data_IF_928312011907
#
_entry.id   IF_928312011907
#
_cell.length_a   1.000
_cell.length_b   1.000
_cell.length_c   1.000
_cell.angle_alpha   90.00
_cell.angle_beta   90.00
_cell.angle_gamma   90.00
#
_symmetry.space_group_name_H-M   'P 1'
#
loop_
_entity.id
_entity.type
_entity.pdbx_description
1 polymer ?
#
# COMPACT_ATOMS: atom_id res chain seq x y z
N UNK A 1 13.03 -34.38 -12.63
CA UNK A 1 11.77 -35.49 -12.82
C UNK A 1 10.88 -34.47 -13.80
N UNK A 2 10.39 -34.16 -14.48
CA UNK A 2 9.55 -33.58 -15.75
C UNK A 2 8.24 -34.24 -15.69
N UNK A 3 7.38 -33.48 -15.37
CA UNK A 3 5.71 -33.80 -15.45
C UNK A 3 5.10 -33.41 -17.11
N UNK A 4 4.61 -34.42 -17.89
CA UNK A 4 4.19 -33.99 -18.86
C UNK A 4 2.45 -34.02 -18.96
N UNK A 5 2.08 -32.56 -19.12
CA UNK A 5 0.55 -31.94 -18.23
C UNK A 5 0.31 -31.47 -19.63
N UNK A 6 -1.16 -31.60 -19.63
CA UNK A 6 -1.83 -31.19 -21.03
C UNK A 6 -2.75 -29.66 -20.36
N UNK A 7 -2.78 -28.71 -21.24
CA UNK A 7 -3.54 -27.56 -21.34
C UNK A 7 -5.00 -27.73 -20.50
N UNK A 8 -5.71 -28.44 -20.52
CA UNK A 8 -6.66 -28.80 -19.66
C UNK A 8 -6.46 -28.58 -18.68
N UNK A 9 -5.69 -29.40 -18.17
CA UNK A 9 -5.37 -30.25 -16.52
C UNK A 9 -4.67 -28.84 -15.75
N UNK A 10 -3.96 -27.90 -16.96
CA UNK A 10 -3.23 -26.71 -16.29
C UNK A 10 -4.79 -25.76 -15.57
N UNK A 11 -5.10 -25.47 -16.79
CA UNK A 11 -6.57 -24.35 -16.30
C UNK A 11 -7.51 -24.93 -15.16
N UNK A 12 -7.59 -26.10 -15.24
CA UNK A 12 -8.55 -26.86 -13.86
C UNK A 12 -8.07 -27.04 -12.62
N UNK A 13 -6.55 -26.70 -12.75
CA UNK A 13 -5.56 -26.82 -11.63
C UNK A 13 -5.67 -26.28 -10.59
N UNK A 14 -5.83 -27.01 -9.57
CA UNK A 14 -6.41 -25.98 -8.29
C UNK A 14 -5.14 -25.47 -7.71
N UNK A 15 -5.26 -23.77 -7.07
CA UNK A 15 -4.13 -23.08 -6.91
C UNK A 15 -4.01 -23.14 -5.37
N UNK A 16 -2.47 -23.19 -5.13
CA UNK A 16 -2.01 -23.39 -4.03
C UNK A 16 -1.54 -21.48 -3.28
N UNK A 17 -0.90 -21.05 -3.98
CA UNK A 17 -0.37 -19.56 -3.66
C UNK A 17 -0.61 -18.63 -4.92
N UNK A 18 -1.08 -17.20 -4.81
CA UNK A 18 -1.40 -16.45 -5.82
C UNK A 18 -0.73 -14.93 -5.50
N UNK A 19 -0.21 -14.07 -6.27
CA UNK A 19 0.54 -12.69 -5.98
C UNK A 19 -0.60 -11.83 -7.26
N UNK A 20 -1.31 -10.79 -6.34
CA UNK A 20 -2.08 -10.01 -6.74
C UNK A 20 -1.11 -8.87 -7.13
N UNK A 21 -0.65 -7.81 -8.29
CA UNK A 21 -0.49 -6.59 -8.34
C UNK A 21 -0.60 -5.72 -9.46
N UNK A 22 -0.34 -4.90 -8.95
CA UNK A 22 -0.44 -3.28 -9.81
C UNK A 22 0.53 -2.33 -10.01
N UNK A 23 0.80 -1.68 -10.96
CA UNK A 23 2.30 -1.07 -11.15
C UNK A 23 1.17 0.33 -11.35
N UNK A 24 1.88 1.50 -10.51
CA UNK A 24 1.14 2.60 -10.66
C UNK A 24 2.18 3.35 -10.72
N UNK A 25 1.97 4.28 -12.13
CA UNK A 25 2.53 5.41 -12.75
C UNK A 25 2.67 6.86 -11.94
N UNK A 26 3.21 7.13 -11.05
CA UNK A 26 3.46 8.60 -10.30
C UNK A 26 3.22 9.51 -10.90
N UNK A 27 2.75 10.99 -10.99
CA UNK A 27 2.66 12.19 -11.85
C UNK A 27 3.12 13.02 -10.63
N UNK A 28 2.88 14.33 -11.50
CA UNK A 28 3.08 15.86 -10.68
C UNK A 28 4.71 15.35 -10.10
N UNK A 29 5.76 14.93 -10.05
CA UNK A 29 7.07 14.92 -9.79
C UNK A 29 7.19 14.10 -8.46
N UNK A 30 6.15 13.44 -7.90
CA UNK A 30 6.35 12.70 -6.70
C UNK A 30 7.00 11.33 -7.09
N UNK A 31 7.74 11.30 -5.69
CA UNK A 31 8.93 9.63 -5.79
C UNK A 31 8.33 8.39 -5.30
N UNK A 32 8.58 7.17 -5.73
CA UNK A 32 8.27 6.38 -5.34
C UNK A 32 8.61 5.99 -3.57
N UNK A 33 10.06 6.39 -2.88
CA UNK A 33 10.58 6.73 -2.18
C UNK A 33 9.83 7.79 -1.07
N UNK A 34 9.42 8.78 -1.45
CA UNK A 34 8.27 9.90 -1.19
C UNK A 34 6.98 9.03 -0.53
N UNK A 35 6.27 8.47 -1.41
CA UNK A 35 5.02 7.72 -1.38
C UNK A 35 5.17 6.68 -0.12
N UNK A 36 6.37 5.84 -0.33
CA UNK A 36 6.72 4.71 0.32
C UNK A 36 6.86 5.37 1.73
N UNK A 37 7.68 6.53 1.76
CA UNK A 37 7.70 7.01 3.08
C UNK A 37 7.04 7.27 3.84
N UNK A 38 5.56 7.77 3.58
CA UNK A 38 4.43 8.31 4.32
C UNK A 38 3.64 7.30 4.32
N UNK A 39 3.59 6.06 3.05
CA UNK A 39 2.95 5.20 4.15
C UNK A 39 3.78 4.18 4.70
N UNK A 40 4.93 3.77 5.45
CA UNK A 40 5.79 3.69 6.47
C UNK A 40 5.42 4.34 7.83
N UNK A 41 4.75 5.44 7.73
CA UNK A 41 4.05 6.20 9.02
C UNK A 41 2.84 5.57 9.84
N UNK A 42 2.26 4.66 8.87
CA UNK A 42 0.98 4.07 8.99
C UNK A 42 0.66 2.99 10.46
N UNK A 43 -0.39 2.87 11.32
CA UNK A 43 -0.13 2.39 12.04
C UNK A 43 -1.23 1.10 11.78
N UNK A 44 -0.25 -0.13 11.83
CA UNK A 44 -0.79 -1.65 11.71
C UNK A 44 -1.36 -2.47 12.40
N UNK A 45 -2.02 -3.06 12.41
CA UNK A 45 -2.35 -4.50 13.53
C UNK A 45 -1.25 -4.93 14.43
N UNK A 46 -1.27 -5.17 15.70
CA UNK A 46 0.45 -6.68 16.03
C UNK A 46 0.03 -7.71 14.71
N UNK A 47 -0.34 -7.98 14.54
CA UNK A 47 -0.13 -9.30 13.77
C UNK A 47 0.58 -9.28 12.58
N UNK A 48 0.75 -8.02 12.21
CA UNK A 48 1.34 -7.54 11.06
C UNK A 48 2.77 -7.16 11.60
N UNK A 49 3.40 -7.54 11.19
CA UNK A 49 5.11 -7.22 11.41
C UNK A 49 5.91 -6.49 9.66
N UNK A 50 5.96 -5.09 10.25
CA UNK A 50 6.10 -3.91 9.67
C UNK A 50 7.50 -3.42 8.86
N UNK A 51 8.47 -4.09 8.40
CA UNK A 51 9.54 -3.76 7.68
C UNK A 51 9.86 -2.98 6.78
N UNK A 52 10.90 -2.23 6.91
CA UNK A 52 11.12 -0.90 5.75
C UNK A 52 12.50 -1.46 5.32
N UNK A 53 12.53 -1.68 4.04
CA UNK A 53 14.18 -2.14 3.55
C UNK A 53 14.49 -1.08 2.45
N UNK A 54 15.89 -0.79 3.03
CA UNK A 54 16.81 0.33 1.71
C UNK A 54 17.03 -0.70 1.25
N UNK A 55 17.24 -0.10 -0.37
CA UNK A 55 18.16 -0.94 -1.09
C UNK A 55 19.17 -0.45 -2.28
N UNK A 56 19.70 -0.27 -2.71
CA UNK A 56 20.78 0.37 -3.84
C UNK A 56 20.25 1.43 -4.68
N UNK A 57 20.46 2.50 -4.84
CA UNK A 57 20.27 3.40 -5.59
C UNK A 57 18.77 4.62 -4.70
N UNK A 58 18.92 4.55 -3.72
CA UNK A 58 17.81 5.14 -2.70
C UNK A 58 16.39 4.43 -3.00
N UNK A 59 16.34 3.36 -3.49
CA UNK A 59 15.24 2.79 -3.55
C UNK A 59 14.82 2.23 -2.28
N UNK A 60 13.56 1.96 -2.11
CA UNK A 60 13.12 1.75 -0.83
C UNK A 60 11.67 0.50 -1.18
N UNK A 61 11.71 -0.46 0.22
CA UNK A 61 10.51 -1.07 -0.12
C UNK A 61 9.45 -1.17 1.07
N UNK A 62 8.53 -1.38 0.94
CA UNK A 62 7.67 -1.54 2.36
C UNK A 62 7.27 -2.64 2.41
N UNK A 63 7.17 -3.79 3.56
CA UNK A 63 6.71 -5.04 4.07
C UNK A 63 6.04 -4.88 4.72
N UNK A 64 4.50 -5.14 4.66
CA UNK A 64 3.64 -5.80 5.38
C UNK A 64 3.59 -7.15 5.72
N UNK A 65 3.98 -7.90 6.76
CA UNK A 65 4.36 -9.45 6.52
C UNK A 65 3.48 -10.00 7.77
N UNK A 66 2.62 -10.65 7.34
CA UNK A 66 2.27 -12.35 8.15
C UNK A 66 3.02 -13.70 7.96
N UNK A 67 2.80 -14.31 8.78
CA UNK A 67 2.47 -15.97 8.29
C UNK A 67 2.38 -16.45 6.75
N UNK A 68 1.36 -15.85 6.85
CA UNK A 68 0.24 -16.17 5.72
C UNK A 68 0.01 -15.66 4.33
N UNK A 69 0.68 -14.01 4.53
CA UNK A 69 0.32 -13.25 3.46
C UNK A 69 0.69 -12.01 3.76
N UNK A 70 1.46 -11.19 2.62
CA UNK A 70 2.05 -10.28 2.88
C UNK A 70 1.46 -9.09 1.65
N UNK A 71 1.77 -7.54 1.84
CA UNK A 71 1.60 -6.71 1.13
C UNK A 71 3.11 -6.02 1.15
N UNK A 72 3.59 -6.12 -0.41
CA UNK A 72 4.66 -5.77 -0.45
C UNK A 72 4.50 -3.97 -1.48
N UNK A 73 5.46 -3.63 -0.96
CA UNK A 73 5.02 -2.02 -1.60
C UNK A 73 6.61 -1.60 -1.88
N UNK A 74 6.80 -1.22 -3.29
CA UNK A 74 8.30 -1.06 -3.64
C UNK A 74 8.38 -0.29 -4.84
N UNK A 75 9.39 0.53 -4.80
CA UNK A 75 10.34 1.23 -6.27
C UNK A 75 10.15 0.35 -7.20
N UNK A 76 9.36 -0.13 -8.66
CA UNK A 76 9.88 -0.96 -9.60
C UNK A 76 10.44 -0.74 -10.45
N UNK A 77 11.42 0.36 -10.40
CA UNK A 77 12.06 0.64 -11.22
C UNK A 77 13.57 0.33 -10.62
N UNK A 78 13.36 0.85 -9.57
CA UNK A 78 14.87 0.72 -8.68
C UNK A 78 14.73 -0.70 -8.67
N UNK A 79 13.91 -1.31 -8.09
CA UNK A 79 13.80 -3.19 -8.07
C UNK A 79 14.25 -3.67 -9.24
N UNK A 80 14.26 -3.54 -10.30
CA UNK A 80 14.80 -3.88 -11.91
C UNK A 80 15.71 -3.90 -12.05
N UNK A 81 16.64 -2.55 -11.73
CA UNK A 81 18.45 -2.97 -11.36
C UNK A 81 19.15 -3.23 -10.90
N UNK A 82 17.78 -4.04 -10.16
CA UNK A 82 19.23 -5.06 -9.22
C UNK A 82 19.25 -6.63 -9.88
N UNK A 83 20.22 -7.30 -9.29
CA UNK A 83 20.70 -8.83 -9.99
C UNK A 83 19.40 -9.82 -9.36
N UNK A 84 18.94 -10.49 -9.94
CA UNK A 84 17.90 -11.75 -9.64
C UNK A 84 18.29 -12.26 -8.42
N UNK A 85 18.55 -12.38 -7.71
CA UNK A 85 19.46 -12.63 -6.10
C UNK A 85 18.94 -11.69 -5.41
N UNK A 86 19.19 -10.44 -5.61
CA UNK A 86 18.64 -9.37 -5.08
C UNK A 86 17.35 -8.88 -4.89
N UNK A 87 16.98 -8.65 -5.81
CA UNK A 87 15.53 -8.07 -6.45
C UNK A 87 14.21 -8.64 -5.75
N UNK A 88 13.39 -7.85 -5.40
CA UNK A 88 11.95 -8.22 -4.49
C UNK A 88 10.91 -9.13 -5.89
N UNK A 89 10.99 -8.57 -6.89
CA UNK A 89 10.85 -9.52 -8.10
C UNK A 89 11.71 -10.47 -8.65
N UNK A 90 11.61 -11.91 -7.97
CA UNK A 90 12.40 -12.97 -8.58
C UNK A 90 12.07 -12.80 -10.04
N UNK A 91 11.02 -13.28 -10.90
CA UNK A 91 10.49 -13.78 -12.11
C UNK A 91 11.00 -12.60 -12.74
N UNK A 92 12.08 -11.99 -12.70
CA UNK A 92 12.62 -10.77 -14.09
C UNK A 92 12.82 -11.43 -15.21
N UNK A 93 12.06 -11.76 -16.09
CA UNK A 93 11.77 -11.87 -17.70
C UNK A 93 12.65 -11.30 -18.49
N UNK A 94 12.95 -12.02 -19.42
CA UNK A 94 13.93 -11.01 -20.41
C UNK A 94 13.37 -10.17 -20.97
N UNK A 95 12.07 -10.07 -21.43
CA UNK A 95 11.08 -9.26 -21.96
C UNK A 95 10.73 -8.08 -20.94
N UNK A 96 11.04 -8.26 -19.43
CA UNK A 96 10.67 -7.13 -18.52
C UNK A 96 11.79 -6.04 -18.45
N UNK A 97 13.41 -6.59 -18.58
CA UNK A 97 14.77 -6.38 -19.00
C UNK A 97 14.85 -5.40 -20.19
N UNK A 98 14.48 -6.09 -21.15
CA UNK A 98 14.16 -5.26 -22.32
C UNK A 98 13.67 -3.55 -22.14
N UNK A 99 12.17 -4.10 -21.46
CA UNK A 99 11.78 -2.59 -21.39
C UNK A 99 12.22 -1.69 -20.63
N UNK A 100 12.67 -2.20 -19.62
CA UNK A 100 13.51 -1.59 -18.49
C UNK A 100 14.62 -0.72 -19.07
N UNK A 101 15.24 -0.89 -20.49
CA UNK A 101 16.11 -0.17 -20.97
C UNK A 101 15.95 0.68 -21.74
N UNK A 102 14.58 -0.04 -21.90
CA UNK A 102 14.00 1.50 -22.57
C UNK A 102 13.48 2.83 -21.76
N UNK A 103 12.85 2.25 -20.68
CA UNK A 103 12.35 3.42 -19.62
C UNK A 103 13.45 4.07 -19.59
N UNK A 104 14.52 3.73 -19.23
CA UNK A 104 15.89 4.59 -18.84
C UNK A 104 16.30 5.30 -19.65
N UNK A 105 16.11 5.10 -21.36
CA UNK A 105 16.47 6.06 -22.38
C UNK A 105 15.92 7.02 -22.30
N UNK A 106 14.74 7.49 -21.87
CA UNK A 106 14.28 8.53 -21.69
C UNK A 106 14.59 9.84 -21.07
N UNK A 107 14.67 10.90 -21.19
CA UNK A 107 15.08 11.83 -20.14
C UNK A 107 14.09 12.27 -19.10
N UNK A 108 12.74 11.60 -19.15
CA UNK A 108 12.13 11.76 -17.55
C UNK A 108 12.23 10.26 -17.09
N UNK A 109 12.37 10.83 -15.35
CA UNK A 109 12.79 9.74 -14.47
C UNK A 109 11.45 9.45 -14.14
N UNK A 110 11.28 8.26 -15.10
CA UNK A 110 9.40 7.62 -14.26
C UNK A 110 10.15 7.03 -12.92
N UNK A 111 8.63 7.43 -12.63
CA UNK A 111 8.40 7.18 -11.23
C UNK A 111 7.34 5.33 -11.02
N UNK A 112 7.94 4.56 -10.95
CA UNK A 112 6.40 3.17 -10.75
C UNK A 112 6.72 2.72 -9.47
N UNK A 113 5.79 2.77 -8.68
CA UNK A 113 5.44 1.98 -7.52
C UNK A 113 4.41 0.91 -7.80
N UNK A 114 5.32 -0.05 -7.27
CA UNK A 114 4.05 -2.23 -7.30
C UNK A 114 3.61 -2.80 -6.02
N UNK A 115 2.42 -2.28 -6.16
CA UNK A 115 1.30 -2.66 -5.25
C UNK A 115 1.59 -4.32 -5.82
N UNK A 116 2.54 -5.04 -4.58
CA UNK A 116 2.02 -6.71 -4.62
C UNK A 116 1.33 -7.66 -3.15
N UNK A 117 0.51 -8.27 -3.07
CA UNK A 117 -0.47 -9.13 -3.00
C UNK A 117 0.11 -9.91 -2.63
N UNK A 118 0.87 -11.08 -1.93
CA UNK A 118 1.42 -12.53 -2.10
C UNK A 118 0.62 -13.06 -0.78
N UNK A 119 -0.45 -14.14 -1.90
CA UNK A 119 -1.09 -15.06 -0.93
C UNK A 119 -0.36 -16.22 -1.08
N UNK A 120 0.40 -16.69 0.01
CA UNK A 120 1.06 -17.83 -0.18
C UNK A 120 0.78 -19.16 0.68
N UNK A 121 -0.44 -18.62 1.41
CA UNK A 121 -1.25 -20.14 2.06
C UNK A 121 -2.58 -20.65 1.44
N UNK A 122 -2.95 -21.57 0.95
CA UNK A 122 -4.03 -21.71 0.01
C UNK A 122 -4.97 -21.75 1.15
N UNK A 123 -5.25 -21.90 2.50
CA UNK A 123 -6.77 -21.34 3.59
C UNK A 123 -6.83 -19.62 3.85
N UNK A 124 -5.72 -19.21 3.72
CA UNK A 124 -5.51 -17.37 3.81
C UNK A 124 -6.43 -16.72 2.14
N UNK A 125 -5.78 -17.73 0.95
CA UNK A 125 -6.31 -16.86 -0.46
C UNK A 125 -7.85 -17.31 -0.37
N UNK A 126 -8.24 -18.88 0.04
CA UNK A 126 -9.74 -18.85 0.21
C UNK A 126 -10.36 -18.03 1.03
N UNK A 127 -9.95 -17.89 2.69
CA UNK A 127 -10.63 -16.94 3.65
C UNK A 127 -10.56 -15.60 2.59
N UNK A 128 -9.38 -14.68 1.89
CA UNK A 128 -9.82 -13.48 1.49
C UNK A 128 -10.28 -13.40 0.00
N UNK A 129 -10.70 -14.63 -0.52
CA UNK A 129 -11.55 -14.48 -1.98
C UNK A 129 -12.80 -14.65 -1.37
N UNK A 130 -13.71 -15.66 -0.08
CA UNK A 130 -14.58 -15.61 0.35
C UNK A 130 -15.00 -14.23 1.03
N UNK A 131 -14.61 -13.51 1.69
CA UNK A 131 -14.38 -12.35 2.28
C UNK A 131 -14.73 -11.01 1.03
N UNK A 132 -14.42 -11.71 -0.15
CA UNK A 132 -14.46 -10.42 -1.51
C UNK A 132 -15.87 -11.34 -2.14
N UNK A 133 -16.27 -11.96 -2.09
CA UNK A 133 -17.54 -13.04 -2.56
C UNK A 133 -17.14 -13.67 -3.27
N UNK A 134 -16.23 -14.59 -3.36
CA UNK A 134 -15.93 -15.37 -4.25
C UNK A 134 -15.71 -16.98 -3.66
N UNK A 135 -15.56 -17.91 -5.05
CA UNK A 135 -15.87 -19.28 -4.56
C UNK A 135 -14.66 -19.62 -3.18
N UNK A 136 -14.17 -20.71 -3.10
CA UNK A 136 -12.96 -21.52 -2.59
C UNK A 136 -12.48 -22.24 -3.22
N UNK A 137 -11.22 -22.55 -3.29
CA UNK A 137 -10.44 -23.53 -3.87
C UNK A 137 -10.37 -22.78 -5.72
N UNK A 138 -10.68 -21.75 -6.29
CA UNK A 138 -10.29 -21.83 -7.43
C UNK A 138 -9.68 -22.29 -8.18
N UNK A 139 -9.82 -22.64 -9.17
CA UNK A 139 -9.02 -22.45 -10.41
C UNK A 139 -8.09 -22.05 -10.99
N UNK A 140 -6.99 -22.11 -12.02
CA UNK A 140 -5.96 -21.42 -12.66
C UNK A 140 -6.71 -20.53 -13.46
N UNK A 141 -7.89 -21.19 -14.30
CA UNK A 141 -8.46 -20.08 -15.47
C UNK A 141 -9.25 -18.97 -14.12
N UNK A 142 -9.87 -19.35 -13.04
CA UNK A 142 -10.77 -18.49 -12.14
C UNK A 142 -9.68 -17.05 -11.84
N UNK A 143 -8.96 -17.78 -11.20
CA UNK A 143 -7.52 -16.53 -10.45
C UNK A 143 -7.31 -16.09 -11.36
N UNK A 144 -7.33 -16.53 -12.66
CA UNK A 144 -6.24 -15.78 -13.92
C UNK A 144 -7.26 -14.30 -14.32
N UNK A 145 -7.99 -13.46 -13.24
CA UNK A 145 -8.93 -12.73 -13.50
C UNK A 145 -8.29 -10.78 -13.19
N UNK A 146 -8.48 -10.03 -14.16
CA UNK A 146 -7.77 -8.69 -13.77
C UNK A 146 -9.20 -8.08 -12.62
N UNK A 147 -10.53 -8.53 -12.87
CA UNK A 147 -11.17 -8.21 -11.86
C UNK A 147 -10.87 -8.39 -10.01
N UNK A 148 -10.49 -9.89 -10.43
CA UNK A 148 -10.21 -10.21 -8.91
C UNK A 148 -8.84 -9.83 -8.55
N UNK A 149 -8.01 -10.00 -9.15
CA UNK A 149 -6.68 -8.93 -8.94
C UNK A 149 -7.18 -7.27 -8.42
N UNK A 150 -7.80 -6.85 -8.76
CA UNK A 150 -8.60 -5.47 -8.44
C UNK A 150 -9.05 -5.38 -7.17
N UNK A 151 -10.05 -6.48 -6.57
CA UNK A 151 -10.69 -6.21 -6.05
C UNK A 151 -9.52 -7.04 -4.47
N UNK A 152 -8.97 -7.50 -5.09
CA UNK A 152 -7.76 -7.96 -3.59
C UNK A 152 -6.72 -6.97 -3.58
N UNK A 153 -6.23 -6.53 -4.65
CA UNK A 153 -5.51 -5.59 -4.10
C UNK A 153 -5.98 -4.16 -3.99
N UNK A 154 -7.47 -3.66 -3.89
CA UNK A 154 -8.07 -2.13 -3.75
C UNK A 154 -8.76 -2.67 -2.51
N UNK A 155 -9.42 -4.00 -1.97
CA UNK A 155 -9.03 -4.18 -0.61
C UNK A 155 -7.80 -4.02 0.50
N UNK A 156 -6.62 -4.18 -0.14
CA UNK A 156 -5.64 -4.21 0.65
C UNK A 156 -4.78 -2.71 1.05
N UNK A 157 -5.12 -2.09 -0.08
CA UNK A 157 -4.69 -0.67 -0.34
C UNK A 157 -6.23 0.31 0.95
N UNK A 158 -7.16 -0.33 0.67
CA UNK A 158 -8.21 0.32 1.34
C UNK A 158 -8.27 -0.03 2.97
N UNK A 159 -8.17 -1.11 3.54
CA UNK A 159 -7.94 -1.95 5.22
C UNK A 159 -6.53 -1.58 5.74
N UNK A 160 -5.81 -1.72 5.04
CA UNK A 160 -4.14 -1.64 6.03
C UNK A 160 -4.05 -0.22 5.56
N UNK A 161 -4.27 0.96 4.75
CA UNK A 161 -3.42 2.07 4.20
C UNK A 161 -4.19 3.23 4.51
N UNK A 162 -5.61 3.24 3.68
CA UNK A 162 -6.72 4.45 3.77
C UNK A 162 -7.14 4.41 4.77
N UNK A 163 -8.03 3.62 5.12
CA UNK A 163 -8.84 3.78 6.63
C UNK A 163 -8.31 4.08 7.64
N UNK A 164 -7.17 3.35 8.27
CA UNK A 164 -6.79 3.43 9.31
C UNK A 164 -6.32 4.91 9.93
N UNK A 165 -5.39 4.92 8.38
CA UNK A 165 -4.90 7.03 8.73
C UNK A 165 -5.10 7.81 7.35
N UNK A 166 -6.26 7.77 7.18
CA UNK A 166 -6.73 9.23 6.22
C UNK A 166 -6.40 10.32 6.87
N UNK A 167 -5.72 10.73 7.98
CA UNK A 167 -5.22 12.20 8.37
C UNK A 167 -3.85 12.27 8.34
N UNK A 168 -3.09 11.19 8.18
CA UNK A 168 -1.79 11.21 8.08
C UNK A 168 -1.14 11.30 6.44
N UNK A 169 -2.35 11.16 5.58
CA UNK A 169 -1.92 11.58 4.25
C UNK A 169 -2.65 13.37 4.04
N UNK A 170 -2.90 14.28 4.77
CA UNK A 170 -3.89 15.08 4.31
C UNK A 170 -2.68 16.29 4.16
N UNK A 171 -3.28 17.11 3.68
CA UNK A 171 -2.22 18.29 3.01
C UNK A 171 -1.64 18.88 4.13
N UNK A 172 -0.31 19.68 4.35
CA UNK A 172 0.28 20.73 4.97
C UNK A 172 -0.55 21.51 5.34
N UNK A 173 -1.36 22.09 5.85
CA UNK A 173 -1.82 22.92 6.77
C UNK A 173 -1.58 23.69 7.85
N UNK A 174 -1.44 25.08 8.01
CA UNK A 174 -0.93 25.36 9.18
C UNK A 174 -1.38 24.88 10.87
N UNK A 175 -0.83 24.72 11.79
CA UNK A 175 -1.54 24.38 12.92
C UNK A 175 -2.59 24.60 13.21
N UNK A 176 -2.82 26.26 13.47
CA UNK A 176 -4.14 26.82 13.42
C UNK A 176 -5.17 26.37 12.59
N UNK A 177 -4.72 26.25 11.13
CA UNK A 177 -6.27 26.09 10.24
C UNK A 177 -6.38 24.39 10.07
N UNK A 178 -5.60 23.88 11.01
CA UNK A 178 -6.09 22.37 11.38
C UNK A 178 -7.03 22.41 11.90
N UNK A 179 -6.84 23.01 13.30
CA UNK A 179 -7.31 23.67 14.82
C UNK A 179 -8.90 23.96 14.20
N UNK A 180 -9.16 25.04 12.98
CA UNK A 180 -9.62 25.85 12.64
C UNK A 180 -10.72 24.51 11.71
N UNK A 181 -10.08 23.37 11.06
CA UNK A 181 -10.45 22.48 10.08
C UNK A 181 -11.84 21.92 11.17
N UNK A 182 -10.88 21.26 12.56
CA UNK A 182 -11.52 20.50 13.29
C UNK A 182 -13.03 20.96 14.18
N UNK A 183 -12.87 22.66 14.04
CA UNK A 183 -13.97 23.21 14.65
C UNK A 183 -15.13 23.39 13.36
N UNK A 184 -14.80 23.35 11.87
CA UNK A 184 -15.81 23.61 11.50
C UNK A 184 -16.76 22.07 10.85
N UNK A 185 -15.93 20.92 10.83
CA UNK A 185 -15.72 19.45 11.04
C UNK A 185 -17.06 18.97 11.95
N UNK A 186 -16.63 19.37 13.55
CA UNK A 186 -17.88 19.01 14.16
C UNK A 186 -18.02 20.52 15.48
N UNK A 187 -19.39 20.79 14.91
CA UNK A 187 -19.31 22.62 15.31
C UNK A 187 -19.44 21.51 16.97
N UNK A 188 -19.43 20.76 17.61
CA UNK A 188 -20.00 20.67 18.83
C UNK A 188 -18.83 20.16 19.80
N UNK A 189 -17.33 20.48 19.06
CA UNK A 189 -16.20 19.89 19.71
C UNK A 189 -15.53 20.61 20.89
N UNK A 190 -15.44 20.21 21.83
CA UNK A 190 -14.72 21.56 22.88
C UNK A 190 -13.70 21.94 22.43
N UNK A 191 -13.23 23.19 22.89
CA UNK A 191 -12.03 23.39 23.06
C UNK A 191 -10.84 22.61 23.44
N UNK A 192 -11.12 21.77 24.59
CA UNK A 192 -9.53 21.14 25.15
C UNK A 192 -10.14 19.89 24.06
N UNK A 193 -10.74 19.60 23.57
CA UNK A 193 -10.99 17.81 23.19
C UNK A 193 -10.16 18.17 21.52
N UNK A 194 -10.55 19.45 20.97
CA UNK A 194 -9.83 19.82 19.62
C UNK A 194 -8.72 20.38 20.04
N UNK A 195 -7.42 20.62 20.54
CA UNK A 195 -6.21 21.01 21.08
C UNK A 195 -5.78 19.29 21.36
N UNK A 196 -6.59 18.61 22.18
CA UNK A 196 -6.41 16.73 22.16
C UNK A 196 -5.98 16.04 20.88
N UNK A 197 -6.96 16.18 20.09
CA UNK A 197 -6.82 16.10 18.91
C UNK A 197 -5.69 16.33 17.70
N UNK A 198 -5.79 17.60 17.66
CA UNK A 198 -4.59 18.25 16.47
C UNK A 198 -3.29 17.99 17.57
N UNK A 199 -2.89 18.02 18.51
CA UNK A 199 -1.47 17.22 19.02
C UNK A 199 -1.43 15.99 18.71
N UNK A 200 -2.54 14.89 19.27
CA UNK A 200 -2.38 14.09 18.62
C UNK A 200 -1.91 13.37 17.17
N UNK A 201 -2.82 14.70 16.21
CA UNK A 201 -2.41 14.55 14.83
C UNK A 201 -1.23 14.63 14.30
N UNK A 202 -0.38 15.79 15.51
CA UNK A 202 0.59 16.19 14.95
C UNK A 202 1.57 15.29 14.88
N UNK A 203 1.72 14.46 16.73
CA UNK A 203 2.37 13.62 16.71
C UNK A 203 2.21 12.27 15.92
N UNK A 204 1.66 12.07 15.72
CA UNK A 204 0.87 10.70 14.61
C UNK A 204 1.92 11.04 13.62
N UNK A 205 2.01 12.66 12.95
CA UNK A 205 2.40 12.92 11.36
C UNK A 205 4.04 13.34 11.70
N UNK A 206 4.59 13.57 12.64
CA UNK A 206 5.96 13.64 12.98
C UNK A 206 7.03 12.70 12.69
N UNK A 207 8.04 12.77 12.78
CA UNK A 207 9.40 11.66 12.05
C UNK A 207 8.97 10.00 13.01
N UNK A 208 8.80 9.38 12.40
CA UNK A 208 8.39 8.04 12.22
C UNK A 208 6.82 7.57 12.99
N UNK A 209 6.32 8.42 12.72
CA UNK A 209 4.48 8.55 13.06
C UNK A 209 4.15 7.58 13.87
N UNK A 210 3.06 7.24 14.00
CA UNK A 210 2.38 6.02 14.98
C UNK A 210 2.81 5.54 15.63
N UNK A 211 3.59 4.86 14.70
CA UNK A 211 4.80 3.55 15.45
C UNK A 211 5.72 3.53 17.00
N UNK A 212 6.26 5.10 16.36
CA UNK A 212 6.99 5.57 17.33
C UNK A 212 6.60 6.05 18.45
N UNK A 213 5.07 6.95 18.22
CA UNK A 213 4.34 7.22 18.97
C UNK A 213 3.69 6.10 19.84
N UNK A 214 3.21 4.99 19.50
CA UNK A 214 3.03 3.94 20.10
C UNK A 214 3.81 3.28 21.25
N UNK A 215 5.30 3.25 20.50
CA UNK A 215 6.34 3.05 21.45
C UNK A 215 6.70 3.80 22.41
N UNK A 216 6.38 4.91 22.29
CA UNK A 216 7.03 6.44 23.18
C UNK A 216 5.82 5.79 24.38
N UNK A 217 4.78 5.76 24.17
CA UNK A 217 3.42 5.72 24.82
C UNK A 217 2.86 4.29 25.76
N UNK A 218 3.78 3.20 25.21
CA UNK A 218 3.63 2.24 25.66
C UNK A 218 4.20 2.04 26.30
N UNK A 219 4.83 2.96 26.89
CA UNK A 219 6.33 2.32 28.16
C UNK A 219 5.52 3.06 29.33
N UNK A 220 3.97 3.82 29.04
CA UNK A 220 3.81 5.11 30.07
C UNK A 220 1.94 4.33 30.17
N UNK A 221 1.80 3.49 29.36
CA UNK A 221 0.27 2.97 29.25
C UNK A 221 -0.05 1.62 28.72
N UNK A 222 -1.42 1.04 29.23
CA UNK A 222 -1.50 -0.30 28.63
C UNK A 222 -1.95 -0.41 27.27
N UNK A 223 -2.03 -1.85 26.18
CA UNK A 223 -2.50 -1.61 24.90
C UNK A 223 -3.89 -1.29 25.12
N UNK A 224 -4.69 -1.14 26.34
CA UNK A 224 -5.95 -0.78 25.90
C UNK A 224 -5.84 0.82 25.57
N UNK A 225 -5.40 1.79 26.60
CA UNK A 225 -5.19 2.59 26.28
C UNK A 225 -4.67 2.96 25.31
N UNK A 226 -3.69 2.69 24.11
CA UNK A 226 -3.30 2.98 23.27
C UNK A 226 -4.15 2.44 22.07
N UNK A 227 -5.36 1.34 22.38
CA UNK A 227 -6.25 1.32 21.31
C UNK A 227 -7.05 2.12 21.07
N UNK A 228 -7.57 3.02 21.99
CA UNK A 228 -8.17 4.23 22.26
C UNK A 228 -7.82 5.31 21.72
N UNK A 229 -6.36 5.50 22.28
CA UNK A 229 -5.67 6.69 21.32
C UNK A 229 -5.64 6.56 20.23
N UNK A 230 -5.70 5.23 19.50
CA UNK A 230 -5.50 4.73 17.92
C UNK A 230 -7.17 5.56 17.50
N UNK A 231 -7.90 5.20 18.27
CA UNK A 231 -9.34 5.92 17.63
C UNK A 231 -9.66 6.89 17.75
N UNK A 232 -9.32 7.57 18.79
CA UNK A 232 -9.29 9.27 18.56
C UNK A 232 -8.26 9.61 17.58
N UNK A 233 -7.44 9.14 17.47
CA UNK A 233 -6.35 9.25 15.82
C UNK A 233 -7.31 8.96 14.64
N UNK A 234 -8.12 8.30 14.48
CA UNK A 234 -8.97 8.04 13.68
C UNK A 234 -9.80 8.97 13.33
N UNK A 235 -10.89 9.42 14.37
CA UNK A 235 -11.51 10.36 14.56
C UNK A 235 -10.86 11.61 14.34
N UNK A 236 -9.84 12.20 14.39
CA UNK A 236 -9.09 13.06 14.13
C UNK A 236 -8.77 13.39 12.79
N UNK A 237 -8.25 12.79 12.35
CA UNK A 237 -8.16 11.92 11.25
C UNK A 237 -9.00 12.28 9.98
N UNK A 238 -10.19 11.69 10.10
CA UNK A 238 -11.53 11.84 9.70
C UNK A 238 -12.06 13.16 9.29
N UNK A 239 -11.73 13.80 10.42
CA UNK A 239 -12.37 15.50 10.39
C UNK A 239 -11.72 16.01 9.47
N UNK A 240 -10.26 16.34 9.42
CA UNK A 240 -9.40 16.98 9.07
C UNK A 240 -9.05 16.87 7.86
N UNK A 241 -9.24 15.07 7.38
CA UNK A 241 -9.24 14.88 5.72
C UNK A 241 -10.71 15.00 4.87
N UNK A 242 -11.90 14.99 5.99
CA UNK A 242 -13.04 15.28 4.93
C UNK A 242 -13.08 15.99 3.72
N UNK A 243 -12.24 16.88 3.25
CA UNK A 243 -11.96 17.73 2.20
C UNK A 243 -10.21 17.67 1.34
N UNK A 244 -9.43 17.39 2.06
CA UNK A 244 -8.13 17.72 1.85
C UNK A 244 -7.10 16.27 1.44
N UNK A 245 -7.40 14.99 1.04
CA UNK A 245 -6.17 14.11 1.06
C UNK A 245 -5.02 14.61 -0.15
N UNK A 246 -4.15 14.65 0.56
CA UNK A 246 -2.77 14.32 -1.27
C UNK A 246 -2.86 13.70 -2.46
N UNK A 247 -2.66 14.31 -3.17
CA UNK A 247 -2.99 14.05 -4.42
C UNK A 247 -2.61 13.00 -4.98
N UNK A 248 -1.17 12.34 -4.25
CA UNK A 248 -0.77 11.19 -4.21
C UNK A 248 -1.85 9.82 -3.86
N UNK A 249 -2.55 10.34 -3.19
CA UNK A 249 -3.46 9.18 -2.94
C UNK A 249 -4.59 9.03 -3.69
N UNK A 250 -5.20 10.51 -4.34
CA UNK A 250 -6.28 10.30 -5.22
C UNK A 250 -5.58 9.27 -6.55
N UNK A 251 -3.89 9.72 -6.88
CA UNK A 251 -3.89 9.04 -8.04
C UNK A 251 -3.76 7.40 -7.52
N UNK A 252 -3.43 6.95 -6.59
CA UNK A 252 -3.21 5.35 -6.05
C UNK A 252 -4.88 4.90 -6.08
N UNK A 253 -6.14 5.81 -6.02
CA UNK A 253 -7.21 5.70 -6.18
C UNK A 253 -7.95 5.37 -7.28
N UNK A 254 -7.81 6.37 -8.19
CA UNK A 254 -7.84 6.05 -9.43
C UNK A 254 -7.25 5.51 -10.42
N UNK A 255 -5.86 5.25 -10.12
CA UNK A 255 -4.77 3.64 -11.27
C UNK A 255 -5.39 2.70 -10.66
N UNK A 256 -6.06 2.45 -9.13
CA UNK A 256 -7.07 1.10 -8.73
C UNK A 256 -8.06 0.79 -9.48
N UNK A 257 -8.75 1.84 -9.30
CA UNK A 257 -10.30 2.34 -9.67
C UNK A 257 -10.16 1.73 -11.69
N UNK A 258 -9.19 2.51 -12.32
CA UNK A 258 -8.71 2.21 -13.72
C UNK A 258 -8.64 0.99 -13.98
N UNK A 259 -7.83 0.49 -13.07
CA UNK A 259 -6.82 -1.04 -13.21
C UNK A 259 -5.90 -1.40 -14.73
N UNK A 260 -5.87 0.19 -15.39
CA UNK A 260 -5.18 -0.21 -16.99
C UNK A 260 -3.77 -1.04 -16.56
N UNK A 261 -3.53 -1.78 -17.45
CA UNK A 261 -2.07 -2.42 -17.27
C UNK A 261 -0.98 -1.16 -17.71
N UNK A 262 -0.41 -1.12 -16.91
CA UNK A 262 0.72 0.11 -17.87
C UNK A 262 1.45 -0.51 -19.24
N UNK A 263 0.89 -0.23 -20.07
CA UNK A 263 1.60 -0.31 -21.27
C UNK A 263 2.87 1.15 -22.09
N UNK A 264 3.25 1.17 -22.54
CA UNK A 264 4.17 1.49 -22.87
C UNK A 264 3.66 1.60 -24.45
N UNK A 265 2.90 2.92 -25.02
CA UNK A 265 3.11 2.99 -26.76
C UNK A 265 4.11 2.09 -27.19
N UNK A 266 4.64 1.24 -28.01
CA UNK A 266 5.32 1.17 -28.79
C UNK A 266 5.43 2.24 -29.81
N UNK A 267 6.13 3.40 -29.71
CA UNK A 267 6.25 4.44 -30.92
C UNK A 267 7.05 3.42 -31.98
N UNK A 268 5.92 3.32 -32.90
CA UNK A 268 6.25 2.86 -34.18
C UNK A 268 7.37 3.96 -34.48
N UNK A 269 8.98 3.65 -34.90
CA UNK A 269 9.81 4.40 -35.59
C UNK A 269 9.54 3.38 -36.87
#
# INVERSE_FOLDING_TARGET
>A
MGVIVSKPVLEKASVSSVHFSKNIRLEDGYTANHLISEMNKVNLRKSFDFSKTRFMNDGQSLYAHTTSHQLVIYDKIADLSKDKKRAIDKDQTCYHRTLFTELTKGKDLKEVIRFEIRLNHKQKMNKVLEDLGYDKNPTFTQIFSTEMSKRVVSDYWKRLIKERNLGLFSISVSIKDVLRTLFLADKNLKPKQAIYLLGLFMLARDENGMRQLRTILSKRSNDRTWYRIAKDMQQASTLITKNKLRDWVNQIDKSLEEYEPYKKSLSTG
#
